data_IF_908838193432
#
_entry.id   IF_908838193432
#
_cell.length_a   1.000
_cell.length_b   1.000
_cell.length_c   1.000
_cell.angle_alpha   90.00
_cell.angle_beta   90.00
_cell.angle_gamma   90.00
#
_symmetry.space_group_name_H-M   'P 1'
#
loop_
_entity.id
_entity.type
_entity.pdbx_description
1 polymer ?
#
# COMPACT_ATOMS: atom_id res chain seq x y z
N UNK A 1 45.91 -17.67 -6.28
CA UNK A 1 44.84 -18.53 -5.56
C UNK A 1 43.51 -17.62 -4.91
N UNK A 2 44.11 -16.63 -4.05
CA UNK A 2 43.23 -15.66 -3.25
C UNK A 2 42.30 -15.19 -3.99
N UNK A 3 42.59 -14.73 -5.26
CA UNK A 3 41.33 -13.97 -6.55
C UNK A 3 40.32 -15.21 -6.86
N UNK A 4 40.61 -15.87 -7.42
CA UNK A 4 39.65 -17.32 -7.81
C UNK A 4 38.50 -17.39 -6.31
N UNK A 5 38.87 -17.62 -5.27
CA UNK A 5 38.22 -17.32 -3.88
C UNK A 5 37.26 -15.34 -4.12
N UNK A 6 37.61 -14.93 -3.75
CA UNK A 6 37.09 -13.69 -3.83
C UNK A 6 35.26 -13.70 -5.33
N UNK A 7 36.06 -14.06 -6.25
CA UNK A 7 35.48 -14.03 -7.23
C UNK A 7 33.82 -14.99 -7.33
N UNK A 8 34.14 -16.13 -6.29
CA UNK A 8 33.07 -17.12 -6.32
C UNK A 8 32.55 -16.65 -5.08
N UNK A 9 33.01 -16.04 -3.78
CA UNK A 9 32.04 -15.42 -2.72
C UNK A 9 31.15 -14.18 -3.34
N UNK A 10 31.55 -13.74 -4.43
CA UNK A 10 30.96 -12.33 -5.15
C UNK A 10 29.78 -12.92 -6.05
N UNK A 11 30.11 -14.09 -6.73
CA UNK A 11 29.06 -14.48 -7.68
C UNK A 11 27.84 -15.07 -6.69
N UNK A 12 28.34 -15.83 -5.40
CA UNK A 12 27.28 -16.13 -4.31
C UNK A 12 26.41 -15.65 -3.79
N UNK A 13 27.00 -14.22 -3.37
CA UNK A 13 26.87 -12.67 -2.97
C UNK A 13 25.12 -12.36 -3.85
N UNK A 14 26.04 -11.99 -5.54
CA UNK A 14 25.09 -11.97 -6.32
C UNK A 14 24.09 -12.75 -6.26
N UNK A 15 23.84 -13.64 -6.56
CA UNK A 15 22.88 -15.33 -6.51
C UNK A 15 22.22 -14.78 -5.84
N UNK A 16 22.14 -14.47 -4.15
CA UNK A 16 21.75 -14.14 -2.90
C UNK A 16 20.60 -12.91 -3.28
N UNK A 17 21.11 -12.38 -3.86
CA UNK A 17 20.47 -10.56 -4.50
C UNK A 17 19.95 -10.86 -5.03
N UNK A 18 20.11 -11.49 -6.19
CA UNK A 18 19.16 -12.00 -6.81
C UNK A 18 17.68 -12.68 -6.66
N UNK A 19 17.74 -13.77 -6.07
CA UNK A 19 16.61 -14.30 -5.06
C UNK A 19 16.11 -13.68 -4.31
N UNK A 20 16.55 -12.55 -3.60
CA UNK A 20 16.11 -11.28 -2.20
C UNK A 20 15.34 -10.57 -3.71
N UNK A 21 15.96 -10.04 -4.85
CA UNK A 21 14.75 -9.25 -5.18
C UNK A 21 13.53 -9.98 -5.93
N UNK A 22 14.11 -11.28 -6.03
CA UNK A 22 12.65 -11.76 -7.21
C UNK A 22 11.66 -12.50 -6.00
N UNK A 23 11.72 -11.89 -4.43
CA UNK A 23 11.11 -12.99 -3.68
C UNK A 23 10.54 -11.13 -3.17
N UNK A 24 11.20 -10.20 -3.01
CA UNK A 24 10.81 -8.94 -3.04
C UNK A 24 9.94 -8.31 -4.13
N UNK A 25 8.88 -8.98 -4.29
CA UNK A 25 7.72 -8.45 -5.23
C UNK A 25 7.34 -7.38 -4.53
N UNK A 26 7.78 -6.18 -4.97
CA UNK A 26 6.34 -4.49 -4.13
C UNK A 26 5.16 -4.92 -4.36
N UNK A 27 4.68 -5.36 -5.51
CA UNK A 27 3.26 -5.36 -6.20
C UNK A 27 2.10 -6.71 -5.61
N UNK A 28 3.47 -7.82 -4.64
CA UNK A 28 2.48 -8.42 -3.74
C UNK A 28 2.48 -8.29 -2.36
N UNK A 29 3.47 -7.37 -1.90
CA UNK A 29 3.33 -6.83 -0.55
C UNK A 29 1.94 -5.76 -1.13
N UNK A 30 1.74 -5.28 -1.67
CA UNK A 30 0.46 -4.07 -2.02
C UNK A 30 -0.37 -4.60 -2.05
N UNK A 31 -0.20 -6.18 -2.75
CA UNK A 31 -1.95 -6.99 -2.66
C UNK A 31 -2.38 -6.98 -1.13
N UNK A 32 -1.29 -7.73 -0.50
CA UNK A 32 -1.77 -8.48 0.79
C UNK A 32 -1.85 -7.22 1.80
N UNK A 33 -1.86 -6.27 1.14
CA UNK A 33 -1.80 -5.18 2.41
C UNK A 33 -3.68 -4.43 1.90
N UNK A 34 -3.82 -4.78 0.67
CA UNK A 34 -5.24 -3.97 0.08
C UNK A 34 -6.00 -5.03 0.90
N UNK A 35 -5.50 -6.35 0.63
CA UNK A 35 -6.77 -7.70 1.18
C UNK A 35 -6.74 -7.40 2.79
N UNK A 36 -5.58 -7.17 3.55
CA UNK A 36 -5.84 -7.09 4.97
C UNK A 36 -6.65 -5.93 4.71
N UNK A 37 -6.80 -4.74 4.38
CA UNK A 37 -7.34 -3.49 4.70
C UNK A 37 -8.96 -4.16 4.46
N UNK A 38 -9.06 -4.73 3.43
CA UNK A 38 -10.45 -4.78 2.81
C UNK A 38 -11.30 -5.93 3.71
N UNK A 39 -10.68 -6.58 4.64
CA UNK A 39 -10.92 -7.50 5.64
C UNK A 39 -11.38 -6.91 7.24
N UNK A 40 -10.81 -5.78 7.33
CA UNK A 40 -11.92 -4.46 8.05
C UNK A 40 -12.62 -3.98 7.59
N UNK A 41 -13.11 -4.36 6.84
CA UNK A 41 -14.66 -3.55 5.96
C UNK A 41 -14.60 -1.99 5.88
N UNK A 42 -13.77 -1.81 5.38
CA UNK A 42 -13.45 0.05 5.69
C UNK A 42 -14.95 0.66 4.95
N UNK A 43 -15.33 1.48 5.50
CA UNK A 43 -16.67 1.97 4.91
C UNK A 43 -16.78 3.10 3.53
N UNK A 44 -17.50 3.05 2.35
CA UNK A 44 -16.80 3.77 1.00
C UNK A 44 -17.48 4.92 1.28
N UNK A 45 -17.01 5.87 0.88
CA UNK A 45 -17.36 7.15 0.14
C UNK A 45 -17.84 7.67 -1.01
N UNK A 46 -19.28 7.76 -1.41
CA UNK A 46 -19.87 8.55 -2.83
C UNK A 46 -19.41 9.66 -2.84
N UNK A 47 -19.03 10.92 -2.39
CA UNK A 47 -19.17 12.11 -1.47
C UNK A 47 -20.87 12.65 -1.25
N UNK A 48 -20.72 12.87 -0.21
CA UNK A 48 -22.11 13.55 0.11
C UNK A 48 -21.82 15.26 0.62
N UNK A 49 -23.14 16.15 0.79
CA UNK A 49 -22.81 16.80 1.36
C UNK A 49 -23.35 17.38 2.50
N UNK A 50 -22.44 16.26 3.13
CA UNK A 50 -22.75 16.05 4.50
C UNK A 50 -21.01 16.42 5.14
N UNK A 51 -20.71 17.25 5.70
CA UNK A 51 -19.06 17.43 6.30
C UNK A 51 -19.09 16.52 7.48
N UNK A 52 -20.22 16.26 8.45
CA UNK A 52 -19.87 15.77 9.72
C UNK A 52 -20.18 13.89 9.21
N UNK A 53 -20.21 13.72 8.02
CA UNK A 53 -20.29 12.36 7.29
C UNK A 53 -18.83 12.20 6.46
N UNK A 54 -18.11 13.00 6.29
CA UNK A 54 -17.09 12.98 5.84
C UNK A 54 -16.00 12.54 7.14
N UNK A 55 -16.16 13.34 8.21
CA UNK A 55 -15.22 13.52 9.36
C UNK A 55 -15.58 12.38 9.93
N UNK A 56 -16.47 11.45 10.23
CA UNK A 56 -17.02 10.30 10.84
C UNK A 56 -16.17 9.09 9.54
N UNK A 57 -17.01 9.25 8.31
CA UNK A 57 -15.90 8.27 7.34
C UNK A 57 -14.06 8.31 7.75
N UNK A 58 -13.66 9.67 7.63
CA UNK A 58 -12.27 9.63 7.77
C UNK A 58 -11.61 9.19 8.91
N UNK A 59 -12.39 9.21 10.29
CA UNK A 59 -12.04 8.56 11.81
C UNK A 59 -11.99 7.05 11.56
N UNK A 60 -13.17 6.50 10.91
CA UNK A 60 -13.11 5.26 10.72
C UNK A 60 -12.28 4.66 10.21
N UNK A 61 -12.16 5.04 8.81
CA UNK A 61 -10.85 5.21 7.55
C UNK A 61 -9.66 4.58 8.79
N UNK A 62 -9.19 6.05 9.37
CA UNK A 62 -7.48 6.09 10.22
C UNK A 62 -7.98 4.89 11.24
N UNK A 63 -8.66 4.70 12.18
CA UNK A 63 -8.39 3.27 13.05
C UNK A 63 -7.72 2.25 12.35
N UNK A 64 -8.65 1.72 10.89
CA UNK A 64 -8.21 0.65 10.30
C UNK A 64 -6.10 0.85 10.21
N UNK A 65 -6.35 2.39 9.37
CA UNK A 65 -4.85 2.45 9.26
C UNK A 65 -3.62 2.59 10.45
N UNK A 66 -4.59 2.72 11.59
CA UNK A 66 -3.57 2.71 13.02
C UNK A 66 -3.73 1.33 12.95
N UNK A 67 -4.29 0.44 12.74
CA UNK A 67 -4.38 -0.66 13.55
C UNK A 67 -3.33 -1.79 12.40
N UNK A 68 -3.57 -1.20 11.40
CA UNK A 68 -2.33 -2.01 9.97
C UNK A 68 -0.52 -1.07 10.48
N UNK A 69 -0.82 -0.28 10.98
CA UNK A 69 0.81 0.34 10.93
C UNK A 69 0.97 0.83 9.52
N UNK A 70 -0.27 1.44 9.19
CA UNK A 70 0.51 2.05 7.82
C UNK A 70 1.08 3.02 7.37
N UNK A 71 2.04 3.08 6.91
CA UNK A 71 2.72 4.72 6.01
C UNK A 71 1.55 5.53 5.74
N UNK A 72 2.44 6.87 5.47
CA UNK A 72 1.75 8.16 5.40
C UNK A 72 1.11 7.61 3.36
N UNK A 73 2.61 6.43 2.74
CA UNK A 73 1.85 6.78 1.60
C UNK A 73 0.89 5.47 1.01
N UNK A 74 0.93 4.42 1.92
CA UNK A 74 0.18 3.30 2.15
C UNK A 74 -1.37 4.14 2.60
N UNK A 75 -1.39 4.91 3.52
CA UNK A 75 -2.97 5.48 3.83
C UNK A 75 -3.29 5.84 2.46
N UNK A 76 -2.86 6.95 1.62
CA UNK A 76 -2.85 7.26 0.41
C UNK A 76 -3.75 5.93 -0.46
N UNK A 77 -2.93 5.35 -0.65
CA UNK A 77 -3.33 4.24 -1.91
C UNK A 77 -4.49 3.57 -1.78
N UNK A 78 -4.86 3.27 -0.48
CA UNK A 78 -5.78 2.30 0.52
C UNK A 78 -6.93 3.33 0.68
N UNK A 79 -6.73 4.45 1.01
CA UNK A 79 -8.09 5.30 1.32
C UNK A 79 -8.49 5.84 0.00
N UNK A 80 -7.76 5.83 -1.01
CA UNK A 80 -8.41 5.71 -2.93
C UNK A 80 -9.12 4.71 -3.07
N UNK A 81 -9.16 4.01 -2.35
CA UNK A 81 -9.81 2.54 -2.93
C UNK A 81 -11.31 2.32 -2.28
N UNK A 82 -11.65 2.86 -1.71
CA UNK A 82 -12.78 3.35 -0.89
C UNK A 82 -13.51 4.11 -0.86
N UNK A 83 -13.37 5.12 -1.73
CA UNK A 83 -13.70 6.12 -2.86
C UNK A 83 -15.13 5.78 -4.08
N UNK A 84 -15.84 5.79 -4.29
CA UNK A 84 -16.86 6.16 -4.73
C UNK A 84 -17.14 7.13 -5.76
N UNK A 85 -18.11 6.75 -6.86
CA UNK A 85 -18.68 7.84 -7.52
C UNK A 85 -17.67 9.13 -7.95
N UNK A 86 -18.80 10.12 -7.41
CA UNK A 86 -18.15 11.44 -7.56
C UNK A 86 -17.15 11.93 -6.56
N UNK A 87 -16.80 11.03 -5.67
CA UNK A 87 -15.28 11.31 -4.46
C UNK A 87 -14.20 10.52 -5.40
N UNK A 88 -14.47 9.23 -5.91
CA UNK A 88 -13.75 8.87 -6.75
C UNK A 88 -12.93 9.83 -8.38
N UNK A 89 -13.70 10.33 -8.99
CA UNK A 89 -13.72 10.92 -10.25
C UNK A 89 -12.73 12.25 -9.77
N UNK A 90 -13.54 13.05 -8.56
CA UNK A 90 -12.55 14.34 -7.70
C UNK A 90 -11.36 14.12 -7.82
N UNK A 91 -11.24 13.09 -6.78
CA UNK A 91 -9.44 12.25 -6.25
C UNK A 91 -8.67 12.13 -7.55
N UNK A 92 -9.79 11.39 -8.59
CA UNK A 92 -8.91 10.91 -10.32
C UNK A 92 -8.44 12.68 -10.63
N UNK A 93 -9.44 13.46 -11.21
CA UNK A 93 -9.01 14.72 -11.00
C UNK A 93 -7.79 15.49 -10.62
N UNK A 94 -7.65 15.38 -8.66
CA UNK A 94 -7.02 15.97 -8.01
C UNK A 94 -5.41 15.58 -7.96
N UNK A 95 -5.23 14.19 -8.45
CA UNK A 95 -3.96 13.88 -9.09
C UNK A 95 -3.47 14.01 -9.85
N UNK A 96 -3.94 15.02 -10.98
CA UNK A 96 -3.65 14.91 -12.43
C UNK A 96 -2.69 16.18 -12.44
#
# INVERSE_FOLDING_TARGET
MAARTNAQIAEALATMADIMARDHHPGMEDEMRLERFMKHKPPTFTRGYNPEGAVNWLEEVEIIFEAMGCSKENKVTLGAYVLREEANLWWKNARQ
#
